data_IF_825126823838
#
_entry.id   IF_825126823838
#
_cell.length_a   1.000
_cell.length_b   1.000
_cell.length_c   1.000
_cell.angle_alpha   90.00
_cell.angle_beta   90.00
_cell.angle_gamma   90.00
#
_symmetry.space_group_name_H-M   'P 1'
#
loop_
_entity.id
_entity.type
_entity.pdbx_description
1 polymer ?
#
# COMPACT_ATOMS: atom_id res chain seq x y z
N UNK A 1 20.44 6.20 3.10
CA UNK A 1 20.61 4.96 3.10
C UNK A 1 18.97 3.97 2.75
N UNK A 2 18.86 2.92 1.71
CA UNK A 2 18.18 2.45 1.54
C UNK A 2 16.92 1.21 2.46
N UNK A 3 16.03 1.49 2.71
CA UNK A 3 15.24 0.27 3.93
C UNK A 3 15.89 -1.07 2.55
N UNK A 4 16.21 -1.90 3.85
CA UNK A 4 16.11 -3.41 3.33
C UNK A 4 14.85 -4.21 4.05
N UNK A 5 14.31 -4.00 3.96
CA UNK A 5 12.52 -4.58 4.10
C UNK A 5 11.37 -3.34 3.93
N UNK A 6 10.93 -3.48 2.92
CA UNK A 6 9.45 -2.75 2.71
C UNK A 6 8.60 -3.62 2.89
N UNK A 7 7.10 -2.96 3.27
CA UNK A 7 5.85 -3.13 3.27
C UNK A 7 5.24 -2.48 2.47
N UNK A 8 4.39 -2.97 1.33
CA UNK A 8 3.53 -2.13 1.19
C UNK A 8 1.87 -2.62 1.32
N UNK A 9 1.42 -1.72 1.30
CA UNK A 9 -0.46 -1.87 0.92
C UNK A 9 -0.99 -0.65 0.57
N UNK A 10 -2.57 -1.21 -0.01
CA UNK A 10 -2.93 -0.69 -1.45
C UNK A 10 -4.24 -1.32 -1.88
N UNK A 11 -4.47 -0.04 -2.14
CA UNK A 11 -6.03 -0.85 -3.86
C UNK A 11 -5.66 0.00 -4.95
N UNK A 12 -6.64 -0.48 -5.82
CA UNK A 12 -6.49 0.15 -7.03
C UNK A 12 -6.15 1.74 -6.95
N UNK A 13 -6.30 2.73 -6.48
CA UNK A 13 -5.93 3.52 -6.25
C UNK A 13 -4.51 4.16 -5.91
N UNK A 14 -3.86 3.31 -5.65
CA UNK A 14 -2.69 3.49 -5.24
C UNK A 14 -1.72 2.52 -5.85
N UNK A 15 -1.95 1.70 -6.79
CA UNK A 15 -1.73 0.88 -7.18
C UNK A 15 -0.75 0.97 -8.42
N UNK A 16 -1.10 2.53 -9.27
CA UNK A 16 0.31 2.80 -9.94
C UNK A 16 1.05 3.29 -9.17
N UNK A 17 1.37 3.84 -8.11
CA UNK A 17 2.29 4.25 -7.36
C UNK A 17 2.99 3.11 -6.51
N UNK A 18 2.70 1.95 -6.32
CA UNK A 18 3.21 0.87 -5.69
C UNK A 18 4.14 0.16 -7.20
N UNK A 19 3.79 0.15 -7.71
CA UNK A 19 4.16 -0.50 -9.13
C UNK A 19 5.22 0.41 -9.14
N UNK A 20 5.66 1.40 -9.44
CA UNK A 20 6.91 2.82 -9.55
C UNK A 20 7.45 2.41 -8.68
N UNK A 21 7.09 1.86 -6.95
CA UNK A 21 8.15 2.05 -6.28
C UNK A 21 9.03 0.66 -6.12
N UNK A 22 7.60 -0.18 -6.26
CA UNK A 22 8.66 -2.20 -6.56
C UNK A 22 9.24 -1.77 -7.87
N UNK A 23 9.34 -1.54 -8.72
CA UNK A 23 10.33 -1.18 -9.49
C UNK A 23 12.13 -0.56 -9.28
N UNK A 24 11.91 0.35 -8.66
CA UNK A 24 12.86 1.09 -8.34
C UNK A 24 13.63 0.78 -6.70
N UNK A 25 13.12 -0.02 -6.25
CA UNK A 25 13.92 -1.10 -5.06
C UNK A 25 15.27 -1.72 -6.01
N UNK A 26 15.93 -1.48 -5.11
CA UNK A 26 17.31 -2.78 -4.85
C UNK A 26 16.86 -4.05 -5.52
N UNK A 27 17.73 -4.78 -6.41
CA UNK A 27 17.40 -5.93 -6.77
C UNK A 27 17.71 -6.91 -5.15
N UNK A 28 18.09 -6.41 -3.89
CA UNK A 28 18.22 -7.37 -2.71
C UNK A 28 17.38 -6.79 -1.48
N UNK A 29 16.54 -5.83 -2.00
CA UNK A 29 15.39 -5.66 -1.47
C UNK A 29 14.30 -6.47 -0.90
N UNK A 30 13.82 -7.11 0.31
CA UNK A 30 13.15 -7.74 0.94
C UNK A 30 11.82 -7.50 1.37
N UNK A 31 10.76 -8.11 1.32
CA UNK A 31 9.47 -7.54 1.45
C UNK A 31 8.05 -8.02 1.21
N UNK A 32 6.99 -7.54 1.46
CA UNK A 32 5.75 -7.62 1.38
C UNK A 32 5.22 -6.74 0.40
N UNK A 33 4.40 -6.99 -0.61
CA UNK A 33 3.03 -5.61 -0.94
C UNK A 33 1.56 -6.81 -0.71
N UNK A 34 0.84 -5.78 -0.51
CA UNK A 34 -0.68 -6.61 -0.29
C UNK A 34 -1.64 -5.34 -0.75
N UNK A 35 -2.24 -5.86 -1.83
CA UNK A 35 -2.41 -5.43 -3.03
C UNK A 35 -3.99 -5.57 -3.02
N UNK A 36 -4.99 -4.43 -3.05
CA UNK A 36 -6.98 -4.98 -2.89
C UNK A 36 -7.16 -4.82 -4.22
N UNK A 37 -7.45 -5.41 -5.36
CA UNK A 37 -8.25 -5.10 -6.69
C UNK A 37 -9.48 -6.21 -6.80
N UNK A 38 -10.51 -5.67 -7.46
CA UNK A 38 -11.74 -5.85 -7.83
C UNK A 38 -11.77 -7.22 -8.34
N UNK A 39 -10.79 -7.38 -9.62
CA UNK A 39 -11.06 -9.01 -10.29
C UNK A 39 -9.86 -9.33 -10.23
N UNK A 40 -9.50 -10.34 -10.50
CA UNK A 40 -8.06 -11.18 -11.28
C UNK A 40 -7.57 -10.00 -12.68
N UNK A 41 -8.09 -10.00 -13.01
CA UNK A 41 -8.17 -8.90 -14.67
C UNK A 41 -7.46 -7.57 -14.24
N UNK A 42 -8.02 -7.20 -13.34
CA UNK A 42 -6.72 -6.11 -12.53
C UNK A 42 -5.48 -6.06 -12.12
N UNK A 43 -5.06 -7.17 -11.91
CA UNK A 43 -3.93 -7.62 -11.63
C UNK A 43 -2.62 -6.99 -12.69
N UNK A 44 -1.26 -6.16 -12.86
CA UNK A 44 -1.01 -6.22 -13.59
C UNK A 44 0.52 -6.61 -13.40
N UNK A 45 1.39 -7.00 -14.11
CA UNK A 45 2.43 -7.89 -14.43
C UNK A 45 3.96 -6.47 -13.13
N UNK A 46 3.85 -6.66 -11.98
CA UNK A 46 4.91 -5.99 -11.01
C UNK A 46 6.32 -6.47 -11.23
N UNK A 47 7.38 -5.48 -11.49
CA UNK A 47 8.80 -5.68 -11.28
C UNK A 47 9.37 -5.92 -10.46
N UNK A 48 9.20 -7.08 -9.02
CA UNK A 48 9.25 -6.82 -7.79
C UNK A 48 10.85 -7.63 -7.41
N UNK A 49 11.53 -6.99 -6.27
CA UNK A 49 12.84 -7.79 -6.52
C UNK A 49 12.84 -9.51 -5.73
N UNK A 50 13.76 -10.31 -6.13
CA UNK A 50 13.76 -11.94 -6.10
C UNK A 50 12.68 -11.98 -4.62
N UNK A 51 13.67 -11.58 -3.59
CA UNK A 51 13.10 -11.87 -2.61
C UNK A 51 11.97 -11.18 -2.05
N UNK A 52 11.04 -10.32 -2.62
CA UNK A 52 9.89 -9.67 -2.68
C UNK A 52 8.57 -10.54 -3.02
N UNK A 53 7.91 -10.44 -2.45
CA UNK A 53 6.22 -11.24 -2.18
C UNK A 53 5.42 -10.49 -2.26
N UNK A 54 4.27 -10.45 -3.52
CA UNK A 54 2.93 -9.35 -3.54
C UNK A 54 2.01 -10.68 -3.55
N UNK A 55 1.30 -10.30 -2.67
CA UNK A 55 -0.05 -10.92 -1.87
C UNK A 55 -1.10 -10.03 -2.92
N UNK A 56 -1.88 -10.68 -3.65
CA UNK A 56 -2.98 -9.95 -4.22
C UNK A 56 -4.07 -10.56 -3.80
N UNK A 57 -5.50 -9.45 -3.10
CA UNK A 57 -6.72 -9.27 -2.47
C UNK A 57 -7.71 -9.26 -3.47
N UNK A 58 -8.55 -9.80 -3.44
CA UNK A 58 -9.44 -10.03 -4.73
C UNK A 58 -10.91 -10.24 -4.41
N UNK A 59 -11.65 -8.75 -4.63
CA UNK A 59 -12.56 -9.01 -3.99
C UNK A 59 -13.78 -7.71 -4.36
N UNK A 60 -14.66 -8.02 -4.97
CA UNK A 60 -15.74 -7.13 -5.85
C UNK A 60 -16.52 -6.04 -4.95
N UNK A 61 -16.32 -6.08 -3.59
CA UNK A 61 -17.17 -5.97 -2.65
C UNK A 61 -15.80 -4.77 -1.64
N UNK A 62 -15.76 -3.67 -2.53
CA UNK A 62 -14.78 -2.81 -2.12
C UNK A 62 -14.29 -2.48 -0.59
N UNK A 63 -15.66 -2.43 0.55
CA UNK A 63 -15.56 -2.46 1.33
C UNK A 63 -15.39 -3.73 2.38
N UNK A 64 -15.50 -5.20 2.24
CA UNK A 64 -15.16 -5.89 2.45
C UNK A 64 -14.04 -6.98 2.67
N UNK A 65 -13.63 -5.85 1.18
CA UNK A 65 -11.92 -6.01 0.46
C UNK A 65 -11.17 -5.16 1.32
N UNK A 66 -11.49 -4.09 1.50
CA UNK A 66 -10.80 -3.29 2.24
C UNK A 66 -10.52 -4.04 3.86
N UNK A 67 -11.74 -4.18 4.45
CA UNK A 67 -11.49 -4.72 5.99
C UNK A 67 -10.26 -6.25 5.92
N UNK A 68 -10.25 -6.55 4.73
CA UNK A 68 -9.72 -8.22 4.40
C UNK A 68 -8.25 -7.21 4.65
N UNK A 69 -7.98 -6.40 3.41
CA UNK A 69 -6.86 -5.86 3.61
C UNK A 69 -6.10 -5.37 4.44
N UNK A 70 -6.92 -4.57 5.59
CA UNK A 70 -6.23 -4.14 6.67
C UNK A 70 -5.87 -4.73 7.70
N UNK A 71 -6.95 -6.44 7.47
CA UNK A 71 -6.46 -7.72 8.85
C UNK A 71 -5.21 -7.78 8.04
N UNK A 72 -4.86 -8.28 7.03
CA UNK A 72 -3.71 -9.01 6.65
C UNK A 72 -2.54 -7.85 6.99
N UNK A 73 -2.51 -6.44 6.33
CA UNK A 73 -1.59 -5.84 6.73
C UNK A 73 -1.54 -5.62 8.15
N UNK A 74 -2.70 -5.84 9.41
CA UNK A 74 -2.00 -5.11 10.84
C UNK A 74 -1.35 -6.94 11.15
N UNK A 75 -1.67 -7.84 10.81
CA UNK A 75 -1.31 -8.85 10.85
C UNK A 75 0.45 -9.68 10.53
N UNK A 76 0.88 -7.99 9.36
CA UNK A 76 2.19 -8.52 9.24
C UNK A 76 2.91 -8.11 9.86
N UNK A 77 4.37 -9.29 9.76
CA UNK A 77 5.29 -9.05 11.38
C UNK A 77 6.27 -7.99 9.96
N UNK A 78 6.94 -7.07 10.86
CA UNK A 78 7.87 -5.90 10.22
C UNK A 78 9.09 -6.67 10.48
N UNK A 79 9.80 -6.59 9.59
CA UNK A 79 11.32 -7.35 9.46
C UNK A 79 12.29 -6.10 8.90
N UNK A 80 13.92 -6.60 9.21
CA UNK A 80 14.85 -6.22 8.23
C UNK A 80 15.20 -4.86 9.62
N UNK A 81 16.66 -4.58 9.27
CA UNK A 81 17.13 -3.30 10.22
C UNK A 81 16.84 -2.43 9.92
N UNK A 82 16.31 -1.58 8.90
CA UNK A 82 15.90 -0.48 8.69
C UNK A 82 14.77 -0.52 7.49
N UNK A 83 13.63 -0.96 8.22
CA UNK A 83 11.99 -1.60 8.10
C UNK A 83 11.42 0.15 7.05
N UNK A 84 10.77 -0.28 6.03
CA UNK A 84 9.97 0.93 5.62
C UNK A 84 8.52 0.44 5.18
N UNK A 85 7.53 1.13 6.02
CA UNK A 85 6.20 1.08 5.41
C UNK A 85 5.07 1.71 4.91
N UNK A 86 4.92 1.46 3.36
CA UNK A 86 4.04 2.41 2.59
C UNK A 86 2.69 1.72 2.24
N UNK A 87 1.99 2.71 2.95
CA UNK A 87 0.72 2.32 2.85
C UNK A 87 -0.36 3.43 2.39
N UNK A 88 -1.41 3.17 1.26
CA UNK A 88 -2.17 4.72 0.63
C UNK A 88 -3.04 4.09 -0.08
N UNK A 89 -4.62 4.41 0.04
CA UNK A 89 -5.53 3.80 -0.61
C UNK A 89 -6.57 4.68 0.80
N UNK A 90 -7.44 3.60 1.14
CA UNK A 90 -8.58 3.85 1.71
C UNK A 90 -8.90 4.61 2.93
N UNK A 91 -9.49 5.63 3.70
CA UNK A 91 -9.08 6.23 4.45
C UNK A 91 -8.93 5.32 6.32
N UNK A 92 -9.67 4.21 5.71
CA UNK A 92 -9.28 3.08 6.97
C UNK A 92 -8.29 2.37 6.92
N UNK A 93 -7.99 2.09 6.19
CA UNK A 93 -6.64 1.49 6.09
C UNK A 93 -5.20 3.03 6.42
N UNK A 94 -5.75 4.03 5.93
CA UNK A 94 -4.33 5.37 6.39
C UNK A 94 -4.29 5.03 7.65
N UNK A 95 -5.69 5.06 8.66
CA UNK A 95 -5.69 5.01 9.89
C UNK A 95 -4.78 3.87 10.69
N UNK A 96 -5.36 2.91 10.11
CA UNK A 96 -4.87 1.51 10.58
C UNK A 96 -3.25 1.89 10.36
N UNK A 97 -2.96 1.78 9.41
CA UNK A 97 -0.98 2.36 9.22
C UNK A 97 -0.78 3.13 9.86
N UNK A 98 -1.06 4.25 10.05
CA UNK A 98 -0.79 5.28 10.70
C UNK A 98 -0.81 4.51 12.57
N UNK A 99 -1.50 3.92 12.85
CA UNK A 99 -1.21 3.07 14.16
C UNK A 99 -0.54 2.46 13.89
N UNK A 100 -0.46 0.98 13.66
CA UNK A 100 1.02 0.34 13.23
C UNK A 100 2.52 0.79 12.97
N UNK A 101 2.56 1.66 12.50
CA UNK A 101 3.58 2.27 12.70
C UNK A 101 4.26 3.44 13.98
N UNK A 102 2.97 3.33 14.59
CA UNK A 102 3.60 4.49 15.87
C UNK A 102 4.04 3.26 17.40
N UNK A 103 3.26 1.91 16.79
CA UNK A 103 4.08 0.29 17.29
C UNK A 103 5.08 0.40 17.75
N UNK A 104 6.31 0.65 16.36
CA UNK A 104 7.54 0.47 16.35
C UNK A 104 8.44 1.75 16.65
N UNK A 105 8.99 1.61 17.53
CA UNK A 105 10.14 2.86 18.04
C UNK A 105 11.13 2.87 16.69
N UNK A 106 11.51 1.87 15.96
CA UNK A 106 12.25 1.95 14.78
C UNK A 106 11.86 2.77 13.86
N UNK A 107 10.66 2.69 13.29
CA UNK A 107 10.18 3.47 12.31
C UNK A 107 10.08 5.06 13.13
N UNK A 108 10.54 5.92 12.37
CA UNK A 108 10.48 6.95 12.33
C UNK A 108 9.82 8.09 10.78
N UNK A 109 9.35 9.34 10.59
CA UNK A 109 9.07 9.75 9.58
C UNK A 109 9.34 9.33 8.65
N UNK A 110 10.65 9.60 7.88
CA UNK A 110 11.40 8.93 6.95
C UNK A 110 11.41 7.23 6.88
N UNK A 111 10.93 6.41 7.54
CA UNK A 111 10.68 5.33 7.53
C UNK A 111 9.24 4.97 7.21
N UNK A 112 8.54 5.60 6.84
CA UNK A 112 7.39 5.60 6.28
C UNK A 112 6.87 6.54 5.72
N UNK A 113 5.44 6.10 4.62
CA UNK A 113 4.40 7.03 4.03
C UNK A 113 3.31 6.55 4.00
N UNK A 114 2.62 6.95 4.75
CA UNK A 114 1.17 6.48 4.70
C UNK A 114 0.31 7.60 4.46
N UNK A 115 -0.58 7.61 3.22
CA UNK A 115 -1.83 8.49 3.01
C UNK A 115 -3.30 8.13 2.42
N UNK A 116 -4.36 9.00 3.22
CA UNK A 116 -5.30 8.63 2.12
C UNK A 116 -5.57 9.19 0.90
N UNK A 117 -6.10 8.27 0.09
CA UNK A 117 -6.28 9.08 -1.36
C UNK A 117 -7.66 8.43 -2.02
N UNK A 118 -8.72 7.86 -1.06
CA UNK A 118 -10.23 8.13 -0.93
C UNK A 118 -11.15 7.65 0.53
N UNK A 119 -12.08 8.13 0.41
CA UNK A 119 -12.95 7.46 1.65
C UNK A 119 -14.43 6.58 1.46
N UNK A 120 -14.53 5.37 1.50
CA UNK A 120 -15.52 4.90 1.57
C UNK A 120 -16.97 5.93 2.06
N UNK A 121 -18.22 5.68 0.98
CA UNK A 121 -19.09 6.63 1.12
C UNK A 121 -19.23 8.09 1.12
N UNK A 122 -17.78 8.58 0.41
CA UNK A 122 -17.87 9.64 -0.22
C UNK A 122 -18.48 9.52 -1.47
N UNK A 123 -19.00 10.84 -2.19
CA UNK A 123 -20.13 11.05 -3.31
C UNK A 123 -19.10 10.64 -4.44
N UNK A 124 -19.64 10.06 -5.48
CA UNK A 124 -18.97 9.92 -7.01
C UNK A 124 -17.73 10.94 -6.91
N UNK A 125 -18.71 12.51 -6.80
CA UNK A 125 -17.43 13.38 -7.20
C UNK A 125 -16.35 13.72 -6.08
N UNK A 126 -16.67 13.32 -5.03
CA UNK A 126 -15.53 13.49 -4.21
C UNK A 126 -14.40 12.48 -4.41
N UNK A 127 -14.77 11.01 -4.97
CA UNK A 127 -13.98 10.19 -5.45
C UNK A 127 -12.90 10.45 -6.82
N UNK A 128 -14.14 11.17 -7.87
CA UNK A 128 -13.55 11.73 -8.92
C UNK A 128 -12.20 12.60 -8.50
N UNK A 129 -12.31 13.14 -7.36
CA UNK A 129 -11.34 14.52 -6.70
C UNK A 129 -9.93 13.69 -6.46
N UNK A 130 -10.23 13.05 -5.67
CA UNK A 130 -9.24 12.09 -5.71
C UNK A 130 -8.24 11.47 -6.38
N UNK A 131 -9.09 10.54 -7.61
CA UNK A 131 -8.47 10.20 -8.59
C UNK A 131 -7.75 11.41 -9.68
N UNK A 132 -8.54 12.17 -9.81
CA UNK A 132 -7.75 13.70 -10.01
C UNK A 132 -6.35 14.34 -9.29
N UNK A 133 -6.12 14.22 -8.40
CA UNK A 133 -5.45 14.65 -7.52
C UNK A 133 -4.03 13.71 -7.78
N UNK A 134 -4.60 12.25 -7.21
CA UNK A 134 -3.57 10.98 -7.42
C UNK A 134 -3.07 11.49 -8.92
N UNK A 135 -3.72 11.54 -9.96
CA UNK A 135 -3.01 11.63 -11.58
C UNK A 135 -2.23 13.03 -11.69
N UNK A 136 -2.03 14.34 -10.61
CA UNK A 136 -1.70 15.08 -10.86
C UNK A 136 -0.51 14.93 -9.97
N UNK A 137 -0.69 14.34 -8.88
CA UNK A 137 0.90 14.33 -7.61
C UNK A 137 1.58 13.15 -9.26
N UNK A 138 1.36 12.39 -9.69
CA UNK A 138 1.78 11.04 -10.58
C UNK A 138 2.21 11.97 -11.72
N UNK A 139 2.21 12.64 -12.02
CA UNK A 139 2.34 13.85 -13.17
C UNK A 139 3.84 15.10 -12.85
#
# INVERSE_FOLDING_TARGET
PQSDWVLFAGDMTSLPAIAVNLENLSKDTEGKAIILIESDQDRIDLKEPTKFHVHWITDSDTKRGTKTLITEFENTTLRGREPFVWAAGEFELMRSARKYVKRFDTLSKDSSYVSSYWKTGETDEGMKKAKAALLAADS
#
